data_IF_672091626422
#
_entry.id   IF_672091626422
#
_cell.length_a   1.000
_cell.length_b   1.000
_cell.length_c   1.000
_cell.angle_alpha   90.00
_cell.angle_beta   90.00
_cell.angle_gamma   90.00
#
_symmetry.space_group_name_H-M   'P 1'
#
loop_
_entity.id
_entity.type
_entity.pdbx_description
1 polymer ?
#
# COMPACT_ATOMS: atom_id res chain seq x y z
N UNK A 1 -12.26 -8.02 -20.56
CA UNK A 1 -13.34 -8.45 -19.84
C UNK A 1 -12.90 -6.76 -19.05
N UNK A 2 -13.93 -6.91 -18.35
CA UNK A 2 -13.75 -5.36 -17.52
C UNK A 2 -12.22 -5.45 -16.75
N UNK A 3 -11.90 -4.15 -16.15
CA UNK A 3 -10.56 -4.44 -15.21
C UNK A 3 -11.00 -5.14 -14.12
N UNK A 4 -12.07 -4.46 -12.97
CA UNK A 4 -12.60 -4.56 -12.34
C UNK A 4 -13.16 -6.63 -11.94
N UNK A 5 -13.58 -6.83 -13.19
CA UNK A 5 -14.18 -8.15 -12.98
C UNK A 5 -12.90 -9.11 -12.81
N UNK A 6 -11.37 -9.07 -13.76
CA UNK A 6 -10.37 -9.65 -13.54
C UNK A 6 -9.94 -9.81 -12.32
N UNK A 7 -9.82 -8.62 -11.61
CA UNK A 7 -9.47 -8.49 -10.38
C UNK A 7 -10.31 -9.63 -9.28
N UNK A 8 -11.70 -9.34 -9.26
CA UNK A 8 -12.67 -9.98 -8.65
C UNK A 8 -12.54 -11.30 -8.87
N UNK A 9 -11.94 -11.98 -10.07
CA UNK A 9 -11.75 -13.68 -10.52
C UNK A 9 -10.76 -13.69 -9.63
N UNK A 10 -9.49 -13.04 -9.57
CA UNK A 10 -8.63 -13.64 -8.61
C UNK A 10 -9.00 -13.86 -7.05
N UNK A 11 -9.62 -12.53 -6.94
CA UNK A 11 -10.09 -12.41 -5.21
C UNK A 11 -11.27 -13.63 -4.71
N UNK A 12 -11.95 -14.09 -5.57
CA UNK A 12 -12.84 -15.06 -5.75
C UNK A 12 -12.37 -16.66 -6.24
N UNK A 13 -11.02 -16.84 -6.68
CA UNK A 13 -10.25 -17.89 -7.35
C UNK A 13 -10.91 -18.50 -8.14
N UNK A 14 -11.70 -17.47 -9.02
CA UNK A 14 -12.34 -18.07 -10.68
C UNK A 14 -11.07 -18.05 -11.69
N UNK A 15 -10.29 -18.55 -11.92
CA UNK A 15 -8.90 -18.99 -12.70
C UNK A 15 -9.21 -18.93 -14.24
N UNK A 16 -10.76 -19.78 -14.11
CA UNK A 16 -11.18 -20.06 -15.88
C UNK A 16 -11.86 -18.96 -16.13
N UNK A 17 -12.11 -17.55 -15.17
CA UNK A 17 -12.61 -16.60 -15.46
C UNK A 17 -11.83 -15.36 -16.16
N UNK A 18 -10.36 -15.57 -15.73
CA UNK A 18 -9.57 -14.48 -15.96
C UNK A 18 -9.16 -14.79 -17.32
N UNK A 19 -9.40 -13.60 -18.38
CA UNK A 19 -8.42 -13.53 -19.68
C UNK A 19 -6.95 -13.55 -19.79
N UNK A 20 -6.15 -12.71 -18.97
CA UNK A 20 -5.52 -12.63 -18.27
C UNK A 20 -4.79 -12.16 -16.80
N UNK A 21 -3.74 -12.19 -15.98
CA UNK A 21 -3.26 -12.10 -14.82
C UNK A 21 -3.54 -10.58 -15.11
N UNK A 22 -4.41 -10.01 -14.02
CA UNK A 22 -4.34 -8.89 -13.94
C UNK A 22 -2.51 -7.95 -13.26
N UNK A 23 -3.00 -6.82 -13.53
CA UNK A 23 -1.42 -6.04 -13.12
C UNK A 23 -1.96 -5.06 -12.19
N UNK A 24 -1.42 -4.50 -10.78
CA UNK A 24 -1.06 -3.77 -9.50
C UNK A 24 0.24 -3.21 -10.20
N UNK A 25 0.05 -1.94 -10.67
CA UNK A 25 1.32 -0.87 -10.93
C UNK A 25 1.30 0.29 -9.50
N UNK A 26 1.85 0.08 -8.57
CA UNK A 26 1.95 1.11 -7.09
C UNK A 26 2.02 2.50 -7.55
N UNK A 27 2.63 3.13 -8.54
CA UNK A 27 2.65 3.87 -8.56
C UNK A 27 4.06 4.53 -9.06
N UNK A 28 3.91 5.97 -9.67
CA UNK A 28 5.55 6.84 -10.05
C UNK A 28 5.56 8.03 -9.23
N UNK A 29 5.55 8.40 -8.34
CA UNK A 29 5.92 9.72 -7.81
C UNK A 29 6.42 10.79 -8.23
N UNK A 30 5.88 11.58 -8.45
CA UNK A 30 6.39 13.09 -9.05
C UNK A 30 7.67 13.06 -9.01
N UNK A 31 7.71 13.14 -8.25
CA UNK A 31 9.57 13.60 -7.28
C UNK A 31 10.67 12.31 -8.08
N UNK A 32 10.04 10.99 -8.37
CA UNK A 32 11.40 10.39 -8.83
C UNK A 32 11.64 10.33 -10.38
N UNK A 33 12.58 10.21 -10.27
CA UNK A 33 13.46 10.15 -11.55
C UNK A 33 12.83 9.49 -12.40
N UNK A 34 12.50 8.21 -12.16
CA UNK A 34 11.61 7.85 -13.51
C UNK A 34 10.75 8.46 -14.00
N UNK A 35 9.62 9.31 -13.12
CA UNK A 35 8.66 10.23 -13.93
C UNK A 35 9.67 11.13 -14.66
N UNK A 36 10.84 11.62 -14.09
CA UNK A 36 11.33 12.86 -14.51
C UNK A 36 11.59 12.62 -16.12
N UNK A 37 12.37 11.78 -16.45
CA UNK A 37 12.69 11.08 -17.48
C UNK A 37 11.77 10.58 -18.11
N UNK A 38 10.58 10.14 -17.76
CA UNK A 38 9.35 9.83 -18.73
C UNK A 38 8.55 11.04 -19.16
N UNK A 39 8.69 11.80 -18.47
CA UNK A 39 7.66 13.14 -18.92
C UNK A 39 8.84 13.78 -19.97
N UNK A 40 10.15 13.67 -19.90
CA UNK A 40 11.19 14.06 -20.62
C UNK A 40 11.34 13.17 -22.24
N UNK A 41 10.98 12.57 -21.86
CA UNK A 41 11.59 11.33 -22.75
C UNK A 41 10.25 10.78 -23.55
N UNK A 42 8.94 10.85 -23.31
CA UNK A 42 7.93 10.17 -23.34
C UNK A 42 6.98 11.08 -23.54
N UNK A 43 6.43 11.89 -23.10
CA UNK A 43 5.38 12.82 -22.50
C UNK A 43 5.38 13.79 -23.43
N UNK A 44 6.17 14.57 -23.60
CA UNK A 44 7.03 15.93 -24.28
C UNK A 44 6.99 15.16 -26.09
N UNK A 45 7.03 13.71 -26.56
CA UNK A 45 7.26 13.11 -27.58
C UNK A 45 5.91 12.50 -28.56
N UNK A 46 4.88 13.31 -28.34
CA UNK A 46 3.36 13.33 -29.13
C UNK A 46 2.97 11.64 -28.28
N UNK A 47 2.69 11.73 -27.17
CA UNK A 47 2.01 10.58 -26.42
C UNK A 47 0.69 10.12 -27.37
N UNK A 48 1.30 8.47 -27.42
CA UNK A 48 0.29 7.68 -28.56
C UNK A 48 -1.33 8.17 -27.77
N UNK A 49 -2.71 8.41 -28.78
CA UNK A 49 -3.67 8.95 -28.13
C UNK A 49 -4.22 7.17 -27.43
N UNK A 50 -4.07 6.18 -27.57
CA UNK A 50 -4.35 5.10 -26.26
C UNK A 50 -3.21 5.05 -24.84
N UNK A 51 -2.71 6.41 -25.12
CA UNK A 51 -2.40 6.26 -23.36
C UNK A 51 -2.81 7.50 -22.64
N UNK A 52 -3.09 8.52 -23.68
CA UNK A 52 -3.96 9.86 -22.65
C UNK A 52 -5.23 9.49 -22.51
N UNK A 53 -5.28 10.29 -20.94
CA UNK A 53 -6.43 9.51 -20.19
C UNK A 53 -6.79 11.00 -19.34
N UNK A 54 -7.48 11.38 -18.93
CA UNK A 54 -8.38 12.94 -18.41
C UNK A 54 -9.39 12.48 -17.39
N UNK A 55 -9.53 11.88 -16.39
CA UNK A 55 -10.70 11.57 -15.61
C UNK A 55 -11.09 12.88 -14.92
N UNK A 56 -12.80 13.78 -15.17
CA UNK A 56 -13.08 14.82 -14.52
C UNK A 56 -12.42 14.81 -12.49
N UNK A 57 -12.70 13.62 -12.48
CA UNK A 57 -12.68 13.21 -10.58
C UNK A 57 -11.24 12.91 -10.13
N UNK A 58 -10.25 12.18 -11.48
CA UNK A 58 -9.01 12.14 -11.15
C UNK A 58 -7.77 13.35 -11.51
N UNK A 59 -8.07 13.89 -12.32
CA UNK A 59 -6.93 14.76 -13.28
C UNK A 59 -6.66 13.91 -14.43
N UNK A 60 -5.79 14.43 -15.23
CA UNK A 60 -4.66 13.57 -16.02
C UNK A 60 -3.96 12.28 -15.72
N UNK A 61 -4.71 10.91 -16.17
CA UNK A 61 -4.54 9.59 -15.42
C UNK A 61 -3.40 9.01 -17.40
N UNK A 62 -2.96 10.07 -17.45
CA UNK A 62 -1.64 9.62 -18.44
C UNK A 62 -0.63 8.38 -18.35
N UNK A 63 0.23 9.10 -17.21
CA UNK A 63 1.33 8.25 -16.77
C UNK A 63 0.52 6.67 -16.40
N UNK A 64 -0.52 6.58 -15.22
CA UNK A 64 -1.11 5.19 -15.00
C UNK A 64 -1.38 4.89 -15.75
N UNK A 65 -2.12 5.09 -17.15
CA UNK A 65 -2.56 4.44 -18.00
C UNK A 65 -1.16 3.62 -19.14
N UNK A 66 -0.20 4.58 -18.88
CA UNK A 66 0.84 4.33 -19.72
C UNK A 66 1.89 3.28 -19.10
N UNK A 67 1.96 3.32 -17.74
CA UNK A 67 2.56 2.13 -16.83
C UNK A 67 1.51 0.87 -16.61
N UNK A 68 0.22 0.86 -17.13
CA UNK A 68 -0.30 -0.29 -17.85
C UNK A 68 -0.97 -0.47 -15.79
N UNK A 69 -1.12 0.26 -14.76
CA UNK A 69 -1.99 0.47 -13.54
C UNK A 69 -3.52 0.46 -14.03
N UNK A 70 -3.90 -0.94 -13.17
CA UNK A 70 -5.42 -1.53 -13.01
C UNK A 70 -6.02 -0.84 -12.18
N UNK A 71 -5.32 -0.05 -11.06
CA UNK A 71 -6.23 0.26 -10.08
C UNK A 71 -6.02 1.82 -9.58
N UNK A 72 -7.06 2.14 -9.18
CA UNK A 72 -6.79 3.85 -8.42
C UNK A 72 -7.61 3.38 -7.11
N UNK A 73 -6.96 3.93 -6.07
CA UNK A 73 -7.06 4.34 -4.79
C UNK A 73 -8.44 5.45 -4.54
N UNK A 74 -9.36 5.25 -4.23
CA UNK A 74 -10.95 6.34 -3.16
C UNK A 74 -10.22 6.26 -2.21
N UNK A 75 -10.65 7.14 -0.88
CA UNK A 75 -10.92 6.80 -0.03
C UNK A 75 -11.59 8.37 0.83
N UNK A 76 -12.50 8.04 1.76
CA UNK A 76 -13.16 9.32 2.78
C UNK A 76 -11.65 9.23 3.44
N UNK A 77 -11.39 10.52 3.19
CA UNK A 77 -10.06 11.21 4.35
C UNK A 77 -10.43 10.33 6.19
N UNK A 78 -9.15 10.00 6.51
CA UNK A 78 -9.34 10.00 7.98
C UNK A 78 -8.63 10.61 8.70
N UNK A 79 -9.77 11.18 9.36
CA UNK A 79 -9.64 12.38 10.48
C UNK A 79 -8.41 12.36 11.88
N UNK A 80 -7.90 11.57 11.65
CA UNK A 80 -6.42 11.10 11.98
C UNK A 80 -5.27 12.42 11.56
N UNK A 81 -5.38 13.30 10.69
CA UNK A 81 -4.83 14.59 10.57
C UNK A 81 -5.34 16.11 11.05
N UNK A 82 -5.31 15.35 12.86
CA UNK A 82 -5.39 16.58 13.53
C UNK A 82 -4.39 17.63 13.44
N UNK A 83 -4.58 18.98 13.34
CA UNK A 83 -3.45 20.15 13.03
C UNK A 83 -1.54 19.59 13.50
N UNK A 84 -0.98 19.71 12.07
CA UNK A 84 0.21 19.45 12.87
C UNK A 84 0.47 20.82 13.79
N UNK A 85 1.29 20.79 14.81
CA UNK A 85 2.30 21.31 15.68
C UNK A 85 3.52 21.69 14.99
N UNK A 86 3.77 23.29 14.48
CA UNK A 86 5.15 23.38 14.34
C UNK A 86 6.05 23.48 15.25
N UNK A 87 7.01 22.95 14.88
CA UNK A 87 8.03 22.82 16.23
C UNK A 87 8.42 24.27 16.90
N UNK A 88 8.61 24.26 17.88
CA UNK A 88 8.75 25.81 18.32
C UNK A 88 10.83 25.47 18.61
N UNK A 89 11.40 26.57 19.09
CA UNK A 89 12.87 27.17 19.82
C UNK A 89 12.96 26.54 20.94
N UNK A 90 13.41 25.03 21.73
CA UNK A 90 13.66 24.39 22.43
C UNK A 90 12.97 23.12 21.99
N UNK A 91 12.35 22.80 21.48
CA UNK A 91 11.49 21.42 20.67
C UNK A 91 12.75 20.39 20.19
N UNK A 92 12.21 19.11 20.34
CA UNK A 92 13.58 17.86 20.43
C UNK A 92 13.60 18.47 18.66
N UNK A 93 15.01 17.89 18.10
CA UNK A 93 14.68 18.26 16.62
C UNK A 93 14.14 19.52 15.87
N UNK A 94 13.91 20.88 16.57
CA UNK A 94 13.89 21.88 16.32
C UNK A 94 15.01 22.59 15.30
N UNK A 95 14.90 22.36 13.66
CA UNK A 95 15.66 23.39 13.28
C UNK A 95 14.91 24.25 12.64
N UNK A 96 15.58 25.69 12.86
CA UNK A 96 14.91 26.81 11.91
C UNK A 96 14.90 26.72 10.56
N UNK A 97 15.93 26.04 10.03
CA UNK A 97 15.61 26.09 8.65
C UNK A 97 14.81 24.91 8.02
N UNK A 98 14.48 24.33 8.71
CA UNK A 98 13.37 22.93 8.17
C UNK A 98 12.45 23.60 8.71
N UNK A 99 11.31 23.48 8.10
CA UNK A 99 9.68 23.28 8.09
C UNK A 99 9.47 22.06 8.84
N UNK A 100 9.84 21.74 10.23
CA UNK A 100 8.79 20.73 10.67
C UNK A 100 7.98 20.64 11.46
N UNK A 101 7.24 20.10 11.38
CA UNK A 101 6.32 19.67 12.11
C UNK A 101 5.77 17.94 13.09
N UNK A 102 4.98 18.02 13.97
CA UNK A 102 4.92 16.99 14.57
C UNK A 102 2.91 16.60 14.19
N UNK A 103 2.89 15.47 13.70
CA UNK A 103 1.55 14.89 14.16
C UNK A 103 0.95 14.05 15.26
N UNK A 104 -0.11 14.05 15.62
CA UNK A 104 -0.86 12.90 16.28
C UNK A 104 -0.18 11.87 17.37
N UNK A 105 0.82 11.02 16.39
CA UNK A 105 1.36 10.01 17.02
C UNK A 105 2.87 10.28 17.20
N UNK A 106 3.34 11.48 16.83
CA UNK A 106 4.53 11.85 17.15
C UNK A 106 5.36 12.04 16.30
N UNK A 107 4.92 11.63 14.96
CA UNK A 107 6.18 11.56 13.80
C UNK A 107 6.35 12.94 13.46
N UNK A 108 7.78 13.33 13.50
CA UNK A 108 7.71 14.78 12.97
C UNK A 108 8.27 14.47 11.76
N UNK A 109 7.82 14.97 10.64
CA UNK A 109 7.48 15.42 9.73
C UNK A 109 8.55 16.59 9.08
N UNK A 110 9.32 16.21 8.09
CA UNK A 110 10.06 17.48 7.81
C UNK A 110 9.92 17.84 6.22
N UNK A 111 9.28 19.35 5.81
CA UNK A 111 9.20 19.66 4.41
C UNK A 111 10.33 20.02 4.09
N UNK A 112 10.81 19.40 2.63
CA UNK A 112 11.88 19.42 1.69
C UNK A 112 11.65 19.97 0.34
N UNK A 113 12.02 19.97 -0.41
CA UNK A 113 11.96 19.98 -1.92
C UNK A 113 12.86 18.95 -2.75
N UNK A 114 12.22 18.33 -3.23
CA UNK A 114 13.31 17.01 -3.80
C UNK A 114 12.47 17.27 -5.74
N UNK A 115 13.96 17.84 -6.33
CA UNK A 115 13.84 17.88 -7.82
C UNK A 115 12.85 18.74 -8.11
N UNK A 116 12.81 20.04 -7.17
CA UNK A 116 11.71 21.28 -7.71
C UNK A 116 10.55 21.00 -7.08
N UNK A 117 9.90 19.42 -6.45
CA UNK A 117 8.36 19.22 -6.12
C UNK A 117 8.20 19.19 -4.67
N UNK A 118 7.84 20.13 -3.62
CA UNK A 118 7.58 20.06 -2.59
C UNK A 118 6.90 18.23 -1.98
N UNK A 119 7.87 18.13 -0.94
CA UNK A 119 7.40 16.78 -0.43
C UNK A 119 8.22 16.83 1.41
N UNK A 120 6.81 15.49 2.07
CA UNK A 120 7.05 15.50 3.13
C UNK A 120 7.93 14.40 3.58
N UNK A 121 8.85 14.19 4.75
CA UNK A 121 9.85 13.20 5.21
C UNK A 121 9.79 12.65 6.34
N UNK A 122 9.61 11.68 6.89
CA UNK A 122 9.96 11.21 8.60
C UNK A 122 11.06 11.61 8.72
N UNK A 123 11.23 12.74 9.56
CA UNK A 123 12.36 13.26 9.85
C UNK A 123 13.16 12.43 11.90
N UNK A 124 11.87 12.09 12.35
CA UNK A 124 12.16 11.00 13.50
C UNK A 124 10.83 11.16 14.41
N UNK A 125 10.98 10.35 15.76
CA UNK A 125 10.21 10.27 16.90
C UNK A 125 10.27 11.74 17.50
N UNK A 126 9.44 11.75 18.32
CA UNK A 126 8.88 13.17 18.84
C UNK A 126 8.72 12.58 20.73
N UNK A 127 8.09 11.25 20.44
CA UNK A 127 8.10 11.17 21.76
C UNK A 127 8.99 10.17 22.38
N UNK A 128 9.21 10.35 23.58
CA UNK A 128 10.08 9.18 24.13
C UNK A 128 9.63 8.50 25.42
N UNK A 129 8.03 8.76 25.87
CA UNK A 129 7.65 8.08 26.71
C UNK A 129 6.27 8.39 26.15
N UNK A 130 5.23 7.45 27.46
CA UNK A 130 3.41 7.46 26.75
C UNK A 130 3.31 8.63 27.37
N UNK A 131 3.89 9.28 29.17
CA UNK A 131 3.51 10.51 29.43
C UNK A 131 3.59 11.57 28.50
N UNK A 132 4.45 11.72 27.61
CA UNK A 132 4.76 12.91 27.04
C UNK A 132 3.86 12.88 25.94
N UNK A 133 3.50 11.22 25.35
CA UNK A 133 1.90 11.21 24.11
C UNK A 133 0.81 11.86 24.78
N UNK A 134 0.37 11.37 26.16
CA UNK A 134 -0.71 11.83 26.74
C UNK A 134 -0.53 13.28 27.22
N UNK A 135 0.73 14.10 27.57
CA UNK A 135 0.56 15.40 27.88
C UNK A 135 0.71 15.91 26.83
N UNK A 136 0.85 15.87 25.54
CA UNK A 136 0.87 16.36 24.20
C UNK A 136 -0.24 16.24 23.69
N UNK A 137 -1.01 14.83 23.90
CA UNK A 137 -2.87 14.50 23.45
C UNK A 137 -3.53 15.92 24.48
N UNK A 138 -3.14 15.98 25.73
CA UNK A 138 -4.12 16.74 26.45
C UNK A 138 -3.88 18.10 26.24
N UNK A 139 -2.97 18.49 25.59
CA UNK A 139 -2.61 19.78 25.28
C UNK A 139 -3.30 20.09 23.56
N UNK A 140 -2.98 19.46 22.97
CA UNK A 140 -3.54 19.21 21.37
C UNK A 140 -4.67 18.93 21.19
N UNK A 141 -5.33 17.91 21.24
CA UNK A 141 -6.44 17.26 21.61
C UNK A 141 -5.91 15.90 20.76
N UNK A 142 -7.42 14.98 20.76
CA UNK A 142 -7.06 13.80 20.81
C UNK A 142 -7.44 13.36 18.90
N UNK A 143 -6.91 12.17 18.53
CA UNK A 143 -6.87 11.71 16.89
C UNK A 143 -8.48 11.46 16.48
N UNK A 144 -9.48 12.24 17.16
CA UNK A 144 -11.26 12.36 16.54
C UNK A 144 -11.25 13.44 16.98
N UNK A 145 -11.43 14.70 16.38
CA UNK A 145 -12.93 15.82 16.91
C UNK A 145 -13.94 15.45 15.57
N UNK A 146 -15.05 15.54 16.34
CA UNK A 146 -16.25 15.67 15.41
C UNK A 146 -16.27 16.37 14.24
N UNK A 147 -16.10 17.74 14.59
CA UNK A 147 -15.78 19.03 13.94
C UNK A 147 -14.85 18.92 12.53
N UNK A 148 -14.12 18.22 12.75
CA UNK A 148 -12.88 17.80 11.37
C UNK A 148 -13.43 16.53 10.87
N UNK A 149 -14.29 15.79 11.60
CA UNK A 149 -14.89 14.50 11.06
C UNK A 149 -15.66 14.44 9.55
N UNK A 150 -14.70 13.50 9.18
CA UNK A 150 -15.54 12.96 7.55
C UNK A 150 -17.52 13.20 7.84
N UNK A 151 -17.72 14.14 6.74
CA UNK A 151 -19.19 14.47 6.87
C UNK A 151 -19.89 13.99 5.54
N UNK A 152 -21.15 14.25 5.49
CA UNK A 152 -22.07 13.82 3.82
C UNK A 152 -21.06 13.77 3.06
N UNK A 153 -20.50 15.38 2.73
CA UNK A 153 -19.73 16.01 1.91
C UNK A 153 -18.98 14.97 1.25
N UNK A 154 -17.80 14.58 2.31
CA UNK A 154 -16.93 13.28 1.81
C UNK A 154 -17.61 11.94 1.52
N UNK A 155 -18.58 11.57 2.13
CA UNK A 155 -19.02 10.39 1.32
C UNK A 155 -19.77 10.55 0.19
N UNK A 156 -20.64 11.62 -0.49
CA UNK A 156 -20.99 12.61 -1.74
C UNK A 156 -20.00 11.85 -2.91
N UNK A 157 -18.20 13.24 -2.46
CA UNK A 157 -17.15 12.56 -2.91
C UNK A 157 -16.81 11.46 -3.40
N UNK A 158 -16.87 10.90 -2.20
CA UNK A 158 -16.48 8.90 -2.61
C UNK A 158 -17.18 8.66 -3.36
N UNK A 159 -18.37 8.41 -3.20
CA UNK A 159 -19.35 7.83 -4.37
C UNK A 159 -19.40 8.22 -5.48
N UNK A 160 -19.15 9.62 -5.91
CA UNK A 160 -18.77 10.31 -7.11
C UNK A 160 -17.60 9.67 -8.05
N UNK A 161 -16.62 9.75 -6.98
CA UNK A 161 -15.54 9.59 -7.40
C UNK A 161 -15.12 7.64 -8.03
N UNK A 162 -15.55 7.11 -7.10
CA UNK A 162 -16.03 5.85 -7.43
C UNK A 162 -16.94 4.72 -8.19
N UNK A 163 -18.11 5.76 -8.85
CA UNK A 163 -18.78 5.60 -9.56
C UNK A 163 -18.07 6.12 -11.01
N UNK A 164 -17.53 6.89 -11.31
CA UNK A 164 -16.88 7.59 -12.38
C UNK A 164 -15.73 6.33 -12.68
N UNK A 165 -14.94 5.90 -12.03
CA UNK A 165 -14.29 4.87 -12.28
C UNK A 165 -14.72 3.22 -12.71
N UNK A 166 -15.84 3.20 -11.59
CA UNK A 166 -16.85 2.25 -12.14
C UNK A 166 -17.78 2.26 -13.50
N UNK A 167 -18.02 3.45 -14.42
CA UNK A 167 -18.39 3.78 -15.50
C UNK A 167 -17.49 3.82 -16.61
N UNK A 168 -16.19 4.64 -16.23
CA UNK A 168 -14.82 4.23 -17.31
C UNK A 168 -14.42 2.57 -17.14
N UNK A 169 -14.04 2.01 -16.34
CA UNK A 169 -13.97 0.42 -15.96
C UNK A 169 -12.45 0.29 -16.69
N UNK A 170 -11.66 1.25 -16.82
CA UNK A 170 -10.05 0.87 -16.79
C UNK A 170 -9.21 0.68 -15.78
N UNK A 171 -10.20 0.71 -14.81
CA UNK A 171 -9.06 0.97 -13.32
C UNK A 171 -10.00 0.24 -12.50
N UNK A 172 -9.58 -0.42 -11.69
CA UNK A 172 -10.84 -1.26 -10.04
C UNK A 172 -9.92 -0.22 -9.33
N UNK A 173 -11.33 0.67 -8.61
CA UNK A 173 -11.30 1.02 -7.45
C UNK A 173 -10.79 0.45 -5.99
N UNK A 174 -10.07 1.22 -5.59
CA UNK A 174 -9.36 0.34 -4.21
C UNK A 174 -10.01 1.32 -3.32
N UNK A 175 -10.61 1.04 -1.79
CA UNK A 175 -10.61 1.81 -0.77
C UNK A 175 -9.53 1.46 0.12
N UNK A 176 -9.04 2.87 0.80
CA UNK A 176 -8.13 3.21 1.46
C UNK A 176 -8.11 3.01 2.71
N UNK A 177 -7.29 2.88 3.65
CA UNK A 177 -7.15 2.47 4.97
C UNK A 177 -5.96 3.16 5.52
N UNK A 178 -6.27 3.54 6.49
CA UNK A 178 -4.56 3.83 7.39
C UNK A 178 -3.85 3.14 8.41
N UNK A 179 -2.55 3.33 7.85
CA UNK A 179 -1.32 2.59 9.01
C UNK A 179 -1.36 2.72 10.52
N UNK A 180 -1.50 1.91 11.11
CA UNK A 180 -1.62 1.71 12.48
C UNK A 180 -0.15 1.62 13.73
N UNK A 181 0.07 0.57 13.22
CA UNK A 181 1.71 -0.12 13.57
C UNK A 181 3.10 1.17 13.20
N UNK A 182 2.74 1.17 11.74
CA UNK A 182 3.44 1.90 11.57
C UNK A 182 4.04 3.53 12.32
N UNK A 183 2.67 4.38 12.37
CA UNK A 183 2.71 5.67 12.65
C UNK A 183 2.44 5.45 14.01
N UNK A 184 2.69 4.82 14.85
CA UNK A 184 2.93 4.30 16.38
C UNK A 184 4.85 4.53 16.46
N UNK A 185 5.52 3.38 15.28
CA UNK A 185 6.42 3.19 16.16
C UNK A 185 7.38 4.50 14.97
N UNK A 186 7.31 4.70 14.50
CA UNK A 186 7.72 6.50 13.76
C UNK A 186 7.89 7.64 14.92
N UNK A 187 6.82 7.57 15.29
CA UNK A 187 6.33 8.43 16.49
C UNK A 187 6.78 8.23 18.13
N UNK A 188 7.45 7.39 17.95
CA UNK A 188 8.12 6.90 19.12
C UNK A 188 9.66 6.42 18.98
N UNK A 189 10.01 5.64 18.08
CA UNK A 189 10.38 5.05 17.53
C UNK A 189 11.44 3.81 18.02
N UNK A 190 12.25 3.26 17.54
CA UNK A 190 12.63 1.72 18.00
C UNK A 190 13.14 1.82 19.46
N UNK A 191 13.71 2.62 19.87
CA UNK A 191 14.45 2.04 21.50
C UNK A 191 13.31 2.45 22.16
N UNK A 192 12.79 3.51 22.13
CA UNK A 192 11.11 3.32 23.18
C UNK A 192 10.62 2.83 23.13
N UNK A 193 9.58 2.34 21.92
CA UNK A 193 8.78 1.44 21.69
C UNK A 193 9.33 -0.16 22.25
N UNK A 194 10.61 -0.52 21.96
CA UNK A 194 11.04 -2.03 22.14
C UNK A 194 11.03 -1.52 23.82
N UNK A 195 11.45 -0.34 24.68
CA UNK A 195 11.38 0.13 26.31
C UNK A 195 9.95 -0.57 26.64
N UNK A 196 8.71 0.34 26.19
CA UNK A 196 7.73 0.65 26.78
C UNK A 196 6.81 -0.61 26.44
N UNK A 197 6.82 -1.26 25.41
CA UNK A 197 6.06 -2.59 24.90
C UNK A 197 6.25 -3.45 25.91
N UNK A 198 7.53 -3.41 26.54
CA UNK A 198 8.17 -4.49 27.34
C UNK A 198 7.34 -4.09 28.88
N UNK A 199 7.75 -3.00 29.32
CA UNK A 199 7.37 -2.62 30.84
C UNK A 199 6.13 -2.20 31.09
N UNK A 200 5.06 -1.65 29.99
CA UNK A 200 3.73 -0.35 30.07
C UNK A 200 3.32 -2.14 28.73
N UNK A 201 2.74 -3.44 28.66
CA UNK A 201 2.32 -3.34 27.51
C UNK A 201 1.08 -3.69 27.82
N UNK A 202 0.40 -3.43 28.63
CA UNK A 202 -1.31 -2.71 28.89
C UNK A 202 -1.93 -1.34 28.32
N UNK A 203 -0.68 -0.54 28.41
CA UNK A 203 -0.59 0.63 28.24
C UNK A 203 -0.28 1.05 26.20
N UNK A 204 0.65 0.27 26.28
CA UNK A 204 0.49 -0.65 24.81
C UNK A 204 -0.91 -0.46 23.85
N UNK A 205 -1.12 -1.24 24.67
CA UNK A 205 -2.63 -2.10 23.80
C UNK A 205 -3.78 -1.08 23.94
N UNK A 206 -3.86 -0.14 24.92
CA UNK A 206 -4.80 0.92 25.01
C UNK A 206 -4.29 2.08 23.85
N UNK A 207 -3.35 2.63 23.57
CA UNK A 207 -2.66 3.43 22.66
C UNK A 207 -3.03 2.48 21.38
N UNK A 208 -2.85 1.50 20.95
CA UNK A 208 -2.79 0.93 19.69
C UNK A 208 -4.69 1.30 19.14
N UNK A 209 -5.56 0.67 20.60
CA UNK A 209 -6.94 0.74 20.31
C UNK A 209 -7.51 2.03 19.96
N UNK A 210 -6.89 2.86 20.61
CA UNK A 210 -6.96 4.44 20.64
C UNK A 210 -6.79 5.49 19.32
N UNK A 211 -5.46 4.66 18.45
CA UNK A 211 -4.96 4.91 17.32
C UNK A 211 -5.98 4.29 16.39
N UNK A 212 -6.58 3.03 16.43
CA UNK A 212 -7.03 2.19 15.31
C UNK A 212 -8.25 2.56 15.20
N UNK A 213 -9.38 3.54 16.90
CA UNK A 213 -10.99 3.27 16.45
C UNK A 213 -10.85 4.32 15.37
N UNK A 214 -10.89 5.25 15.16
CA UNK A 214 -10.86 6.47 14.52
C UNK A 214 -10.65 6.14 12.99
N UNK A 215 -9.52 5.33 12.77
CA UNK A 215 -9.34 4.85 11.46
C UNK A 215 -10.54 3.49 11.03
N UNK A 216 -10.86 2.89 12.00
CA UNK A 216 -11.93 2.16 11.32
C UNK A 216 -12.95 2.75 11.55
N UNK A 217 -13.34 3.75 12.69
CA UNK A 217 -14.54 4.60 12.21
C UNK A 217 -14.47 5.39 11.04
N UNK A 218 -13.76 5.42 10.06
CA UNK A 218 -13.78 6.18 8.48
C UNK A 218 -13.77 4.96 7.69
N UNK A 219 -13.24 3.90 8.28
CA UNK A 219 -12.96 3.16 7.13
C UNK A 219 -15.12 2.33 7.22
N UNK A 220 -15.43 2.15 8.17
CA UNK A 220 -16.78 1.84 8.09
C UNK A 220 -17.53 2.58 7.51
N UNK A 221 -17.23 4.02 7.41
CA UNK A 221 -18.27 4.96 6.67
C UNK A 221 -18.02 4.76 4.77
N UNK A 222 -16.79 4.48 4.54
CA UNK A 222 -16.17 4.09 3.25
C UNK A 222 -17.20 2.60 3.08
N UNK A 223 -17.08 1.41 3.58
CA UNK A 223 -18.20 0.74 3.57
C UNK A 223 -19.35 0.32 3.57
N UNK A 224 -19.78 1.31 4.31
CA UNK A 224 -21.60 1.72 4.38
C UNK A 224 -22.08 2.28 3.04
N UNK A 225 -21.55 2.89 2.29
CA UNK A 225 -21.26 2.94 1.16
C UNK A 225 -22.38 2.04 0.09
N UNK A 226 -21.63 0.43 0.39
CA UNK A 226 -22.34 -0.71 0.09
C UNK A 226 -21.19 -0.58 -1.82
N UNK A 227 -20.32 0.07 -1.74
CA UNK A 227 -19.53 0.37 -3.39
C UNK A 227 -17.96 -0.31 -3.18
N UNK A 228 -17.50 -0.52 -1.78
CA UNK A 228 -16.29 -1.05 -1.65
C UNK A 228 -16.24 -2.72 -2.39
N UNK A 229 -15.21 -2.78 -2.89
CA UNK A 229 -15.02 -4.52 -3.05
C UNK A 229 -13.84 -4.90 -2.64
N UNK A 230 -12.79 -4.15 -2.43
CA UNK A 230 -11.20 -4.09 -2.06
C UNK A 230 -10.86 -2.91 -1.07
N UNK A 231 -10.17 -3.42 0.18
CA UNK A 231 -9.70 -2.43 0.99
C UNK A 231 -8.46 -2.45 1.10
N UNK A 232 -7.60 -1.56 0.75
CA UNK A 232 -5.97 -1.54 0.68
C UNK A 232 -5.70 -1.15 1.87
N UNK A 233 -4.86 -1.79 2.91
CA UNK A 233 -3.87 -1.34 4.06
C UNK A 233 -2.51 -1.40 4.18
N UNK A 234 -1.69 -0.16 4.18
CA UNK A 234 -0.74 -0.46 4.42
C UNK A 234 -0.42 -0.63 6.06
N UNK A 235 0.63 -0.99 5.90
CA UNK A 235 1.93 -1.49 7.35
C UNK A 235 3.07 -1.88 7.26
N UNK A 236 3.90 -1.10 7.60
CA UNK A 236 4.97 -1.62 6.94
C UNK A 236 6.01 -2.55 8.22
N UNK A 237 6.02 -3.55 8.21
CA UNK A 237 6.28 -4.66 9.47
C UNK A 237 7.67 -5.30 9.19
N UNK A 238 8.51 -5.51 8.12
CA UNK A 238 9.94 -6.06 7.28
C UNK A 238 10.89 -4.76 7.60
N UNK A 239 12.32 -5.72 7.91
CA UNK A 239 13.44 -5.25 7.53
C UNK A 239 13.97 -5.82 6.62
N UNK A 240 15.17 -6.03 5.86
CA UNK A 240 15.90 -6.97 4.67
C UNK A 240 15.85 -8.27 5.32
N UNK A 241 16.06 -9.25 6.65
CA UNK A 241 15.87 -10.00 6.82
C UNK A 241 15.05 -10.68 8.18
N UNK A 242 14.60 -10.18 8.83
CA UNK A 242 13.51 -9.98 9.97
C UNK A 242 12.32 -9.18 9.76
N UNK A 243 11.25 -9.33 10.42
CA UNK A 243 10.36 -8.79 10.65
C UNK A 243 10.33 -7.41 11.67
N UNK A 244 10.06 -6.69 12.06
CA UNK A 244 10.03 -5.42 12.78
C UNK A 244 9.64 -6.15 14.55
N UNK A 245 8.50 -6.66 14.15
CA UNK A 245 8.19 -7.55 15.56
C UNK A 245 8.15 -8.71 15.32
N UNK A 246 8.91 -9.87 16.75
CA UNK A 246 8.71 -11.14 16.90
C UNK A 246 7.35 -11.34 16.49
N UNK A 247 7.10 -12.43 15.89
CA UNK A 247 5.49 -13.01 15.90
C UNK A 247 4.53 -13.07 17.42
N UNK A 248 5.07 -13.28 18.14
CA UNK A 248 4.72 -12.97 19.73
C UNK A 248 3.85 -11.49 19.73
N UNK A 249 5.02 -10.45 19.60
CA UNK A 249 4.45 -9.61 19.85
C UNK A 249 3.35 -8.53 18.64
N UNK A 250 3.78 -9.17 17.61
CA UNK A 250 2.91 -8.89 16.47
C UNK A 250 1.15 -9.09 16.73
N UNK A 251 1.03 -10.85 17.59
CA UNK A 251 0.42 -11.78 16.99
C UNK A 251 -0.56 -10.79 18.90
N UNK A 252 0.51 -10.55 19.47
CA UNK A 252 -0.59 -9.48 21.11
C UNK A 252 -0.57 -8.29 20.50
N UNK A 253 -0.09 -7.81 19.95
CA UNK A 253 -0.27 -6.06 19.51
C UNK A 253 -0.85 -5.46 18.58
N UNK A 254 -0.70 -6.18 17.51
CA UNK A 254 -1.17 -5.84 15.92
C UNK A 254 -2.01 -6.63 15.31
N UNK A 255 -2.29 -7.79 15.55
CA UNK A 255 -2.90 -8.61 14.77
C UNK A 255 -4.14 -8.32 15.09
N UNK A 256 -4.83 -7.97 16.52
CA UNK A 256 -6.14 -7.99 16.42
C UNK A 256 -7.21 -7.06 16.24
N UNK A 257 -5.60 -5.88 16.23
CA UNK A 257 -6.51 -4.73 14.95
C UNK A 257 -6.75 -5.29 13.98
N UNK A 258 -5.49 -5.80 13.05
CA UNK A 258 -5.75 -6.26 11.93
C UNK A 258 -6.86 -7.19 11.11
N UNK A 259 -7.14 -8.42 12.21
CA UNK A 259 -8.55 -9.18 12.56
C UNK A 259 -9.79 -8.16 12.44
N UNK A 260 -9.81 -6.86 13.45
CA UNK A 260 -11.00 -5.92 13.33
C UNK A 260 -11.19 -5.33 11.82
N UNK A 261 -10.11 -4.77 11.27
CA UNK A 261 -9.83 -4.42 10.23
C UNK A 261 -10.79 -5.43 8.75
N UNK A 262 -10.38 -6.61 9.14
CA UNK A 262 -10.94 -8.11 8.64
C UNK A 262 -12.62 -7.92 8.11
N UNK A 263 -12.70 -8.55 9.68
CA UNK A 263 -14.30 -8.16 9.84
C UNK A 263 -15.20 -7.03 9.71
N UNK A 264 -14.65 -6.17 10.07
CA UNK A 264 -15.36 -4.85 9.21
C UNK A 264 -15.56 -4.79 8.01
N UNK A 265 -14.25 -5.42 7.08
CA UNK A 265 -14.50 -6.00 5.29
C UNK A 265 -15.48 -6.68 5.03
N UNK A 266 -15.24 -7.94 5.85
CA UNK A 266 -15.74 -9.13 5.30
C UNK A 266 -17.26 -8.72 5.56
N UNK A 267 -17.86 -8.09 6.82
CA UNK A 267 -18.87 -8.01 7.38
C UNK A 267 -19.95 -6.83 6.30
N UNK A 268 -19.54 -6.18 5.60
CA UNK A 268 -19.97 -5.48 4.04
C UNK A 268 -19.55 -6.21 2.61
N UNK A 269 -19.33 -7.44 2.77
CA UNK A 269 -19.09 -7.88 1.60
C UNK A 269 -17.68 -7.67 0.65
N UNK A 270 -16.78 -6.64 1.61
CA UNK A 270 -15.40 -6.80 0.88
C UNK A 270 -14.35 -7.35 1.65
N UNK A 271 -13.32 -7.26 0.72
CA UNK A 271 -11.51 -7.93 1.08
C UNK A 271 -11.17 -7.21 1.33
N UNK A 272 -9.79 -7.12 2.24
CA UNK A 272 -8.93 -6.95 2.39
C UNK A 272 -7.66 -6.71 2.34
N UNK A 273 -6.88 -6.62 1.25
CA UNK A 273 -5.86 -6.20 0.75
C UNK A 273 -4.50 -5.64 1.66
N UNK A 274 -3.53 -5.68 2.39
CA UNK A 274 -2.27 -5.23 3.24
C UNK A 274 -1.07 -5.17 2.40
N UNK A 275 -0.62 -4.12 2.36
CA UNK A 275 0.81 -3.92 1.53
C UNK A 275 1.82 -3.85 3.00
N UNK A 276 2.68 -4.47 2.44
CA UNK A 276 3.65 -4.44 4.13
C UNK A 276 5.46 -4.82 3.37
N UNK A 277 5.90 -4.04 3.03
CA UNK A 277 7.75 -3.92 2.89
C UNK A 277 8.56 -4.78 3.91
N UNK A 278 9.11 -4.84 3.46
CA UNK A 278 10.47 -5.96 3.96
C UNK A 278 9.88 -7.55 3.98
N UNK A 279 11.05 -8.23 5.25
CA UNK A 279 10.87 -9.78 5.55
C UNK A 279 9.80 -10.17 6.54
N UNK A 280 8.69 -10.50 6.15
CA UNK A 280 7.57 -11.08 6.54
C UNK A 280 6.87 -11.52 6.36
N UNK A 281 7.87 -13.07 5.68
CA UNK A 281 7.43 -14.27 5.89
C UNK A 281 7.06 -15.29 7.05
N UNK A 282 7.30 -14.74 8.54
CA UNK A 282 7.16 -15.64 9.46
C UNK A 282 5.81 -14.43 9.66
N UNK A 283 4.86 -13.76 9.33
CA UNK A 283 4.04 -13.40 10.11
C UNK A 283 2.99 -13.73 9.18
N UNK A 284 2.79 -14.34 7.59
CA UNK A 284 1.89 -14.72 6.90
C UNK A 284 0.91 -15.64 7.34
N UNK A 285 1.54 -16.77 8.49
CA UNK A 285 0.68 -17.47 8.96
C UNK A 285 -0.69 -17.20 9.98
N UNK A 286 -0.12 -15.84 10.51
CA UNK A 286 -0.95 -14.44 11.72
C UNK A 286 -1.89 -14.33 10.59
N UNK A 287 -1.32 -13.23 9.24
CA UNK A 287 -2.47 -12.87 8.60
C UNK A 287 -3.27 -13.22 8.07
N UNK A 288 -3.06 -14.64 7.51
CA UNK A 288 -4.00 -15.19 7.41
C UNK A 288 -4.88 -15.43 8.68
N UNK A 289 -4.67 -15.80 9.48
CA UNK A 289 -5.53 -15.99 10.79
C UNK A 289 -6.40 -15.10 11.26
N UNK A 290 -5.59 -13.56 10.96
CA UNK A 290 -6.56 -12.39 10.93
C UNK A 290 -7.89 -12.14 10.42
N UNK A 291 -7.75 -13.29 8.88
CA UNK A 291 -8.60 -12.92 8.18
C UNK A 291 -8.62 -11.93 6.85
N UNK A 292 -6.56 -12.12 6.43
CA UNK A 292 -6.36 -11.12 5.54
C UNK A 292 -6.65 -11.93 4.25
N UNK A 293 -6.77 -11.36 3.24
CA UNK A 293 -7.51 -11.87 2.19
C UNK A 293 -5.97 -11.83 0.95
N UNK A 294 -5.38 -10.77 0.34
CA UNK A 294 -4.27 -10.48 -0.25
C UNK A 294 -3.25 -10.21 0.77
N UNK A 295 -1.88 -10.31 0.09
CA UNK A 295 -0.92 -9.34 0.37
C UNK A 295 0.11 -9.01 -0.87
N UNK A 296 0.26 -7.70 -0.56
CA UNK A 296 1.07 -7.27 -1.79
C UNK A 296 2.69 -6.58 -1.07
N UNK A 297 3.68 -6.16 -2.09
CA UNK A 297 5.11 -6.05 -1.77
C UNK A 297 5.84 -7.35 -2.07
N UNK A 298 5.80 -8.16 -1.13
CA UNK A 298 6.57 -9.32 -0.94
C UNK A 298 8.12 -9.28 -1.46
N UNK A 299 8.46 -8.59 -1.11
CA UNK A 299 10.25 -7.60 -1.59
C UNK A 299 11.15 -8.72 -1.71
N UNK A 300 11.60 -8.75 -2.99
CA UNK A 300 12.55 -9.93 -2.81
C UNK A 300 13.62 -9.88 -2.95
N UNK A 301 14.30 -8.36 -2.19
CA UNK A 301 15.45 -7.91 -1.73
C UNK A 301 15.13 -7.90 -0.56
N UNK A 302 14.01 -8.17 0.09
CA UNK A 302 14.41 -8.90 1.81
C UNK A 302 14.35 -10.04 1.93
N UNK A 303 15.10 -10.35 1.04
CA UNK A 303 15.27 -12.64 1.00
C UNK A 303 14.03 -13.22 1.28
N UNK A 304 12.51 -12.41 0.60
CA UNK A 304 11.74 -13.61 0.17
C UNK A 304 11.57 -14.49 -0.90
N UNK A 305 11.48 -15.68 -0.49
CA UNK A 305 11.44 -16.80 -1.36
C UNK A 305 9.89 -17.20 -1.89
N UNK A 306 9.34 -16.50 -3.03
CA UNK A 306 8.52 -16.29 -3.36
C UNK A 306 7.29 -17.51 -3.86
N UNK A 307 8.78 -18.62 -4.47
CA UNK A 307 8.02 -19.99 -4.47
C UNK A 307 7.46 -20.98 -3.25
N UNK A 308 8.68 -20.58 -2.03
CA UNK A 308 8.03 -21.65 -0.92
C UNK A 308 7.04 -20.59 -0.33
N UNK A 309 7.13 -19.29 0.00
CA UNK A 309 5.51 -18.82 0.25
C UNK A 309 4.34 -19.09 -0.63
N UNK A 310 4.54 -18.95 -1.98
CA UNK A 310 3.31 -19.79 -2.68
C UNK A 310 3.02 -20.79 -2.20
N UNK A 311 3.71 -21.65 -2.16
CA UNK A 311 3.01 -23.81 -2.10
C UNK A 311 3.00 -23.36 -0.63
N UNK A 312 3.02 -22.57 0.52
CA UNK A 312 2.80 -22.52 2.03
C UNK A 312 1.28 -21.86 2.07
N UNK A 313 1.05 -20.83 1.21
CA UNK A 313 -0.45 -20.31 1.54
C UNK A 313 -1.38 -20.71 0.55
N UNK A 314 -1.07 -21.44 -0.64
CA UNK A 314 -1.92 -21.76 -1.92
C UNK A 314 -3.21 -20.59 -1.77
N UNK A 315 -4.42 -21.33 -2.02
CA UNK A 315 -5.82 -20.46 -1.89
C UNK A 315 -5.84 -19.94 -1.01
N UNK A 316 -5.26 -19.79 0.44
CA UNK A 316 -5.54 -19.20 1.47
C UNK A 316 -5.33 -17.39 1.61
N UNK A 317 -4.16 -16.61 0.60
CA UNK A 317 -3.93 -15.36 0.56
C UNK A 317 -3.69 -15.59 -0.98
N UNK A 318 -3.80 -14.18 -1.84
CA UNK A 318 -3.18 -13.87 -2.69
C UNK A 318 -2.26 -13.06 -2.64
N UNK A 319 -1.56 -13.39 -3.45
CA UNK A 319 0.11 -12.67 -3.34
C UNK A 319 -0.48 -11.56 -4.27
N UNK A 320 0.73 -10.52 -4.00
CA UNK A 320 0.46 -9.13 -5.45
C UNK A 320 1.91 -8.91 -5.24
N UNK A 321 2.16 -8.80 -6.46
CA UNK A 321 3.68 -8.20 -6.31
C UNK A 321 4.53 -8.60 -6.53
N UNK A 322 5.80 -8.62 -6.03
CA UNK A 322 7.23 -9.33 -5.70
C UNK A 322 7.96 -9.43 -6.76
N UNK A 323 7.87 -9.06 -7.55
CA UNK A 323 8.75 -8.24 -8.80
C UNK A 323 10.07 -7.35 -8.48
N UNK A 324 11.06 -7.54 -8.63
CA UNK A 324 12.23 -6.69 -8.37
C UNK A 324 12.26 -5.58 -8.63
N UNK A 325 11.73 -4.51 -7.98
CA UNK A 325 11.44 -2.71 -8.62
C UNK A 325 12.91 -1.88 -8.00
N UNK A 326 13.97 -2.81 -7.16
CA UNK A 326 14.78 -2.36 -6.58
C UNK A 326 16.17 -2.51 -7.13
N UNK A 327 16.52 -3.28 -7.70
CA UNK A 327 17.84 -4.12 -8.05
C UNK A 327 17.28 -4.11 -9.43
N UNK A 328 16.20 -5.50 -9.95
CA UNK A 328 16.08 -5.71 -11.33
C UNK A 328 15.37 -4.59 -12.13
N UNK A 329 14.74 -4.07 -11.90
CA UNK A 329 14.14 -2.71 -12.34
C UNK A 329 14.88 -1.56 -12.81
N UNK A 330 15.32 -1.24 -11.13
CA UNK A 330 16.52 -0.29 -11.42
C UNK A 330 18.07 -0.20 -12.11
N UNK A 331 18.81 -0.88 -11.96
CA UNK A 331 19.72 -1.90 -11.94
C UNK A 331 19.96 -2.95 -13.28
N UNK A 332 19.12 -3.15 -14.03
CA UNK A 332 19.14 -4.45 -15.10
C UNK A 332 18.94 -3.95 -15.90
N UNK A 333 19.32 -5.12 -17.06
CA UNK A 333 19.19 -4.77 -18.38
C UNK A 333 17.46 -5.01 -18.89
N UNK A 334 17.03 -4.64 -19.86
CA UNK A 334 15.38 -5.10 -20.39
C UNK A 334 15.24 -6.69 -20.20
N UNK A 335 16.08 -7.49 -21.02
CA UNK A 335 16.58 -9.06 -20.84
C UNK A 335 16.20 -9.44 -19.76
N UNK A 336 16.55 -8.87 -18.09
CA UNK A 336 17.04 -9.08 -16.85
C UNK A 336 15.55 -9.05 -16.55
N UNK A 337 15.10 -8.02 -16.87
CA UNK A 337 13.60 -6.96 -16.72
C UNK A 337 12.50 -8.57 -17.78
N UNK A 338 12.45 -9.08 -18.40
CA UNK A 338 11.55 -10.28 -18.67
C UNK A 338 12.10 -11.07 -18.22
N UNK A 339 13.54 -11.94 -17.86
CA UNK A 339 13.34 -13.20 -17.32
C UNK A 339 13.04 -12.83 -15.59
N UNK A 340 12.77 -11.95 -15.34
CA UNK A 340 12.58 -11.65 -13.54
C UNK A 340 10.90 -11.47 -13.20
N UNK A 341 10.10 -11.56 -14.52
CA UNK A 341 8.55 -11.26 -15.06
C UNK A 341 8.46 -12.46 -15.21
N UNK A 342 9.40 -12.87 -16.00
CA UNK A 342 8.68 -14.78 -16.48
C UNK A 342 9.25 -15.78 -15.19
N UNK A 343 10.25 -15.41 -14.23
CA UNK A 343 10.68 -16.06 -13.19
C UNK A 343 9.35 -15.78 -12.07
N UNK A 344 9.00 -14.54 -11.86
CA UNK A 344 8.38 -14.59 -10.71
C UNK A 344 6.45 -14.87 -11.06
N UNK A 345 5.86 -15.10 -12.46
CA UNK A 345 4.84 -15.89 -12.78
C UNK A 345 5.06 -17.23 -12.49
N UNK A 346 6.38 -17.95 -12.63
CA UNK A 346 6.21 -19.33 -12.53
C UNK A 346 6.60 -19.40 -10.61
N UNK A 347 7.29 -18.57 -10.21
CA UNK A 347 7.26 -18.37 -8.34
C UNK A 347 5.76 -18.14 -8.00
N UNK A 348 5.13 -17.55 -8.36
CA UNK A 348 3.78 -17.25 -7.86
C UNK A 348 2.84 -17.78 -7.91
N UNK A 349 2.83 -18.50 -9.10
CA UNK A 349 1.61 -19.44 -9.26
C UNK A 349 2.16 -20.76 -9.07
N UNK A 350 1.42 -21.17 -8.66
CA UNK A 350 1.76 -22.57 -7.58
C UNK A 350 0.80 -23.85 -8.68
N UNK A 351 0.44 -23.88 -9.32
CA UNK A 351 -0.73 -24.78 -10.10
C UNK A 351 -1.31 -23.74 -11.58
N UNK A 352 -0.86 -24.48 -12.35
CA UNK A 352 -2.15 -24.54 -13.89
C UNK A 352 -3.70 -24.40 -13.54
N UNK A 353 -4.22 -24.70 -12.98
CA UNK A 353 -5.35 -24.72 -12.05
C UNK A 353 -5.96 -23.55 -10.99
N UNK A 354 -4.90 -23.00 -10.54
CA UNK A 354 -5.44 -21.94 -9.90
C UNK A 354 -4.09 -21.14 -10.41
N UNK A 355 -4.14 -19.96 -10.66
CA UNK A 355 -3.32 -18.76 -11.15
C UNK A 355 -3.71 -18.05 -10.61
N UNK A 356 -4.19 -17.60 -9.36
CA UNK A 356 -5.07 -16.52 -8.71
C UNK A 356 -3.66 -15.65 -8.30
N UNK A 357 -3.38 -14.95 -8.87
CA UNK A 357 -2.07 -13.94 -8.80
C UNK A 357 -2.36 -12.63 -9.26
N UNK A 358 -1.58 -11.09 -8.73
CA UNK A 358 -2.10 -10.16 -9.27
C UNK A 358 -0.21 -9.68 -9.78
N UNK A 359 0.01 -9.62 -10.73
CA UNK A 359 1.23 -9.35 -11.59
C UNK A 359 1.98 -7.36 -10.74
N UNK A 360 2.92 -7.50 -10.04
CA UNK A 360 3.24 -6.04 -10.34
C UNK A 360 4.75 -5.80 -9.63
N UNK A 361 5.02 -4.98 -9.56
CA UNK A 361 6.42 -4.50 -8.39
C UNK A 361 6.06 -4.74 -7.10
N UNK A 362 7.17 -4.73 -6.51
CA UNK A 362 7.28 -4.49 -4.98
C UNK A 362 6.50 -3.64 -4.42
N UNK A 363 7.14 -2.43 -4.94
CA UNK A 363 7.02 -1.22 -4.32
C UNK A 363 6.57 0.15 -5.60
N UNK A 364 6.62 0.91 -5.45
CA UNK A 364 6.36 2.12 -6.24
C UNK A 364 7.69 2.62 -7.33
N UNK A 365 7.35 2.79 -8.53
CA UNK A 365 8.72 2.70 -9.64
C UNK A 365 9.38 4.62 -9.27
N UNK A 366 10.23 4.71 -8.94
CA UNK A 366 11.39 5.39 -8.36
C UNK A 366 12.01 6.07 -9.51
N UNK A 367 13.24 4.84 -9.21
CA UNK A 367 14.22 5.79 -9.90
C UNK A 367 14.81 5.04 -11.07
N UNK A 368 13.91 4.28 -11.65
CA UNK A 368 13.96 2.98 -12.74
C UNK A 368 13.66 3.88 -14.03
N UNK A 369 14.77 3.17 -14.76
CA UNK A 369 15.14 3.66 -16.69
C UNK A 369 13.51 3.40 -17.12
N UNK A 370 13.33 4.39 -17.71
CA UNK A 370 12.21 4.36 -18.81
C UNK A 370 11.80 3.54 -19.48
N UNK A 371 12.91 3.00 -19.98
CA UNK A 371 12.89 1.90 -21.16
C UNK A 371 12.47 0.49 -20.15
N UNK A 372 13.39 -0.15 -18.79
CA UNK A 372 13.19 -0.87 -18.21
C UNK A 372 11.55 -1.03 -17.27
N UNK A 373 11.18 0.19 -17.39
CA UNK A 373 9.55 0.21 -16.73
C UNK A 373 8.64 -0.18 -18.30
N UNK A 374 8.80 -0.06 -19.74
CA UNK A 374 8.01 -0.14 -20.49
C UNK A 374 8.26 -1.38 -20.93
N UNK A 375 9.30 -2.09 -20.70
CA UNK A 375 9.34 -3.37 -20.80
C UNK A 375 8.98 -4.55 -19.91
N UNK A 376 9.06 -3.71 -18.64
CA UNK A 376 8.31 -4.75 -17.68
C UNK A 376 6.87 -4.53 -17.52
N UNK A 377 5.91 -3.63 -17.87
CA UNK A 377 4.90 -3.52 -18.61
C UNK A 377 4.66 -4.29 -19.43
N UNK A 378 5.42 -4.48 -20.53
CA UNK A 378 4.68 -4.92 -21.90
C UNK A 378 5.08 -6.68 -21.47
N UNK A 379 6.06 -7.03 -21.10
CA UNK A 379 6.38 -8.41 -20.21
C UNK A 379 5.26 -9.16 -19.35
N UNK A 380 5.02 -8.08 -18.41
CA UNK A 380 3.95 -8.51 -17.82
C UNK A 380 2.22 -8.78 -18.55
N UNK A 381 2.13 -8.38 -19.51
CA UNK A 381 1.12 -8.32 -19.95
C UNK A 381 1.18 -9.42 -21.11
N UNK A 382 2.13 -9.43 -21.96
CA UNK A 382 2.30 -10.67 -22.69
C UNK A 382 2.45 -12.31 -22.09
N UNK A 383 3.50 -12.14 -21.02
CA UNK A 383 3.56 -13.46 -20.30
C UNK A 383 2.30 -13.78 -19.30
N UNK A 384 1.60 -12.85 -18.55
CA UNK A 384 0.36 -13.09 -17.76
C UNK A 384 -0.90 -13.49 -19.25
N UNK A 385 -0.83 -13.48 -19.97
CA UNK A 385 -2.26 -13.54 -21.08
C UNK A 385 -2.16 -15.08 -21.28
N UNK A 386 -3.35 -15.93 -21.52
CA UNK A 386 -3.75 -17.03 -21.54
C UNK A 386 -3.65 -17.72 -23.11
N UNK A 387 -3.09 -18.51 -23.20
CA UNK A 387 -2.92 -19.43 -24.63
C UNK A 387 -3.14 -21.02 -24.13
N UNK A 388 -4.53 -21.57 -24.54
CA UNK A 388 -4.54 -22.77 -24.53
C UNK A 388 -4.52 -23.80 -23.20
N UNK A 389 -5.52 -22.47 -22.48
CA UNK A 389 -6.42 -22.36 -21.19
C UNK A 389 -4.61 -21.86 -19.81
N UNK A 390 -3.54 -21.73 -20.43
CA UNK A 390 -2.68 -21.53 -19.56
C UNK A 390 -1.79 -20.13 -19.44
N UNK A 391 -1.57 -19.36 -18.74
CA UNK A 391 -0.58 -18.28 -18.98
C UNK A 391 1.00 -18.68 -19.52
N UNK A 392 0.66 -18.12 -20.67
CA UNK A 392 2.30 -17.83 -21.67
C UNK A 392 3.31 -17.85 -20.77
N UNK A 393 3.46 -17.53 -19.30
CA UNK A 393 4.57 -18.04 -18.85
C UNK A 393 5.02 -18.78 -18.37
N UNK A 394 3.57 -19.61 -18.33
CA UNK A 394 3.79 -21.60 -17.60
C UNK A 394 4.20 -22.20 -19.09
N UNK A 395 4.16 -21.78 -20.33
CA UNK A 395 4.52 -22.78 -21.18
C UNK A 395 5.92 -22.90 -21.46
#
# INVERSE_FOLDING_TARGET
>A
MKVKDRFMAVFEHRTQDLDRIPILMSGAPSTGLFYQSWVKDVANEDMPDEYVKILPDFGDMTLQTWLGAETAHVSIPTVCNYPYGELKPGDKHYNPAAKRTVDVNGRIMEQSTMHGVPYSWHAGPYFDTWEAREAFLAEHGEFWDDKFAPGEAHVKQFKKQWQALEQDGSFFPLGGAWIIWEAIFEGVGPIAFARMSRKEPAKLDKIIEQNAKPILRALAMQLETGLVNVVSFPDDLGQKDRPLLSVKDYDRFIKPVLKQYADLCHKHGAKLMMHSCGFIEPLIPSFIDAGLDALQALEATANINHARVRQAVKDKLILIGGMDSSLVLTFGTPDDVVNEVKKKYKDMIWSPEDTCYVAGPTHDILDCPVKNVEVFRDAMRKYGTYKNGKPIALQ
#
